data_IF_742546793276
#
_entry.id   IF_742546793276
#
_cell.length_a   1.000
_cell.length_b   1.000
_cell.length_c   1.000
_cell.angle_alpha   90.00
_cell.angle_beta   90.00
_cell.angle_gamma   90.00
#
_symmetry.space_group_name_H-M   'P 1'
#
loop_
_entity.id
_entity.type
_entity.pdbx_description
1 polymer ?
#
# COMPACT_ATOMS: atom_id res chain seq x y z
N UNK A 1 8.56 35.56 7.84
CA UNK A 1 9.13 35.92 6.70
C UNK A 1 10.60 35.74 6.23
N UNK A 2 10.90 35.28 5.36
CA UNK A 2 11.89 34.29 4.86
C UNK A 2 13.14 35.52 4.04
N UNK A 3 13.99 35.91 4.76
CA UNK A 3 14.97 37.00 4.87
C UNK A 3 15.65 36.79 3.84
N UNK A 4 15.42 35.71 2.89
CA UNK A 4 16.18 36.01 1.29
C UNK A 4 15.24 36.99 0.30
N UNK A 5 13.53 36.80 0.73
CA UNK A 5 12.41 37.06 -0.23
C UNK A 5 12.70 38.91 0.14
N UNK A 6 12.60 39.44 1.48
CA UNK A 6 12.93 40.55 1.28
C UNK A 6 14.48 41.37 0.97
N UNK A 7 15.62 40.71 0.95
CA UNK A 7 16.49 41.50 0.51
C UNK A 7 16.42 41.44 -1.11
N UNK A 8 14.88 40.78 -1.71
CA UNK A 8 15.04 40.96 -3.00
C UNK A 8 14.60 42.33 -3.51
N UNK A 9 14.63 43.09 -4.06
CA UNK A 9 13.71 44.33 -4.44
C UNK A 9 12.68 43.88 -5.39
N UNK A 10 11.41 44.71 -4.52
CA UNK A 10 10.36 43.82 -5.20
C UNK A 10 9.83 42.27 -4.56
N UNK A 11 10.94 41.88 -3.84
CA UNK A 11 10.33 40.61 -3.44
C UNK A 11 9.19 39.92 -3.09
N UNK A 12 8.69 41.15 -2.11
CA UNK A 12 6.80 41.25 -1.61
C UNK A 12 5.74 40.77 -3.00
N UNK A 13 5.93 41.76 -3.95
CA UNK A 13 5.23 42.19 -4.90
C UNK A 13 5.43 40.80 -5.82
N UNK A 14 6.39 40.85 -6.12
CA UNK A 14 6.72 39.11 -6.92
C UNK A 14 6.27 38.04 -6.25
N UNK A 15 6.28 37.98 -4.89
CA UNK A 15 5.48 36.75 -4.02
C UNK A 15 4.58 36.92 -4.77
N UNK A 16 3.37 37.78 -3.91
CA UNK A 16 2.01 38.25 -4.33
C UNK A 16 1.60 37.78 -5.70
N UNK A 17 2.46 38.22 -6.54
CA UNK A 17 2.09 38.04 -8.27
C UNK A 17 1.70 36.74 -8.44
N UNK A 18 2.58 35.82 -7.74
CA UNK A 18 2.97 34.21 -8.37
C UNK A 18 1.93 33.77 -7.27
N UNK A 19 1.69 34.06 -6.45
CA UNK A 19 0.17 33.66 -5.32
C UNK A 19 -0.83 33.66 -6.52
N UNK A 20 -0.89 35.11 -6.93
CA UNK A 20 -2.51 35.40 -7.79
C UNK A 20 -2.12 34.49 -8.52
N UNK A 21 -0.99 34.43 -9.69
CA UNK A 21 -1.07 33.42 -10.63
C UNK A 21 -1.47 31.93 -10.54
N UNK A 22 -0.78 31.44 -9.25
CA UNK A 22 -1.32 29.84 -8.64
C UNK A 22 -2.29 29.52 -8.60
N UNK A 23 -3.37 30.47 -8.01
CA UNK A 23 -4.50 30.19 -7.83
C UNK A 23 -5.76 30.80 -8.90
N UNK A 24 -5.16 31.42 -9.56
CA UNK A 24 -5.72 31.42 -11.13
C UNK A 24 -5.72 30.80 -11.71
N UNK A 25 -4.09 29.64 -11.46
CA UNK A 25 -4.73 28.60 -12.51
C UNK A 25 -4.97 27.21 -11.59
N UNK A 26 -5.46 27.34 -10.49
CA UNK A 26 -5.47 26.06 -9.73
C UNK A 26 -3.94 25.13 -9.17
N UNK A 27 -3.42 26.40 -9.20
CA UNK A 27 -1.43 25.17 -9.12
C UNK A 27 -1.40 24.85 -7.83
N UNK A 28 -2.01 23.75 -7.32
CA UNK A 28 -1.89 23.48 -6.01
C UNK A 28 -0.50 23.41 -5.47
N UNK A 29 0.57 22.51 -6.72
CA UNK A 29 1.65 22.61 -6.06
C UNK A 29 2.70 24.12 -5.41
N UNK A 30 2.39 25.16 -6.68
CA UNK A 30 2.58 26.40 -6.57
C UNK A 30 2.47 27.40 -5.86
N UNK A 31 0.77 27.25 -5.11
CA UNK A 31 0.54 27.10 -4.14
C UNK A 31 0.99 27.29 -2.78
N UNK A 32 1.41 25.80 -2.94
CA UNK A 32 2.17 25.58 -1.50
C UNK A 32 3.66 25.91 -1.15
N UNK A 33 4.43 25.58 -1.84
CA UNK A 33 5.53 26.45 -2.33
C UNK A 33 5.67 27.75 -1.89
N UNK A 34 4.44 28.57 -2.33
CA UNK A 34 4.49 30.04 -1.70
C UNK A 34 3.78 30.57 -0.31
N UNK A 35 3.40 29.37 0.14
CA UNK A 35 2.96 29.45 1.82
C UNK A 35 4.45 29.22 2.66
N UNK A 36 4.39 30.36 3.60
CA UNK A 36 5.28 30.94 4.85
C UNK A 36 5.64 29.74 5.63
N UNK A 37 6.57 29.14 5.24
CA UNK A 37 7.12 27.53 5.97
C UNK A 37 7.45 27.82 7.20
N UNK A 38 7.72 28.95 7.99
CA UNK A 38 8.07 28.98 9.12
C UNK A 38 7.49 30.03 10.33
N UNK A 39 6.61 29.73 11.18
CA UNK A 39 6.02 30.29 12.23
C UNK A 39 7.30 30.42 12.72
N UNK A 40 7.04 31.78 13.86
CA UNK A 40 8.66 32.04 14.77
C UNK A 40 8.93 30.76 15.44
N UNK A 41 7.67 29.47 15.99
CA UNK A 41 7.32 28.46 17.04
C UNK A 41 6.59 27.54 16.05
N UNK A 42 7.20 26.81 15.88
CA UNK A 42 6.79 25.66 14.95
C UNK A 42 5.52 24.89 16.08
N UNK A 43 4.56 24.76 15.52
CA UNK A 43 3.12 24.00 16.36
C UNK A 43 3.69 22.61 16.83
N UNK A 44 3.55 22.18 17.66
CA UNK A 44 3.45 20.80 18.61
C UNK A 44 2.61 20.14 17.74
N UNK A 45 2.88 19.52 16.68
CA UNK A 45 2.34 18.23 15.86
C UNK A 45 2.11 16.98 16.54
N UNK A 46 1.03 16.24 16.81
CA UNK A 46 1.21 15.27 17.39
C UNK A 46 0.93 13.73 16.09
N UNK A 47 1.48 12.90 15.61
CA UNK A 47 1.87 12.15 14.64
C UNK A 47 1.15 10.93 15.24
N UNK A 48 0.26 10.47 15.00
CA UNK A 48 0.23 9.00 14.83
C UNK A 48 0.25 7.98 13.39
N UNK A 49 1.30 7.51 13.52
CA UNK A 49 1.81 6.44 12.83
C UNK A 49 0.53 5.13 13.14
N UNK A 50 0.40 4.87 11.92
CA UNK A 50 -0.74 3.47 12.11
C UNK A 50 0.08 2.50 10.74
N UNK A 51 0.46 1.35 11.26
CA UNK A 51 0.35 -0.06 10.20
C UNK A 51 -0.77 -0.78 9.75
N UNK A 52 -1.32 -0.77 8.31
CA UNK A 52 -2.21 -2.21 8.74
C UNK A 52 -2.01 -3.50 7.49
N UNK A 53 -1.69 -4.49 7.97
CA UNK A 53 -1.20 -5.52 7.33
C UNK A 53 -2.00 -6.45 7.46
N UNK A 54 -2.32 -6.89 6.37
CA UNK A 54 -2.80 -8.35 6.00
C UNK A 54 -2.19 -9.10 5.63
N UNK A 55 -2.00 -10.22 6.27
CA UNK A 55 -1.07 -11.56 6.03
C UNK A 55 -2.38 -12.85 5.46
N UNK A 56 -1.70 -13.11 4.44
CA UNK A 56 -2.84 -14.59 4.10
C UNK A 56 -2.04 -15.88 3.70
N UNK A 57 -2.06 -16.99 4.42
CA UNK A 57 -1.33 -17.93 3.94
C UNK A 57 -2.48 -19.38 3.57
N UNK A 58 -2.33 -19.59 1.92
CA UNK A 58 -2.94 -20.13 1.60
C UNK A 58 -2.12 -21.75 1.12
N UNK A 59 -2.64 -22.72 1.99
CA UNK A 59 -2.06 -23.80 2.01
C UNK A 59 -2.36 -25.16 0.73
N UNK A 60 -2.25 -24.89 -0.05
CA UNK A 60 -2.84 -26.23 -0.80
C UNK A 60 -2.28 -27.41 -0.70
N UNK A 61 -0.94 -27.96 -0.29
CA UNK A 61 -0.16 -29.20 0.15
C UNK A 61 0.05 -29.36 1.39
N UNK A 62 -0.15 -29.91 2.51
CA UNK A 62 0.53 -29.68 3.59
C UNK A 62 0.43 -31.49 4.34
N UNK A 63 1.73 -32.25 3.66
CA UNK A 63 1.62 -33.85 4.39
C UNK A 63 3.46 -33.64 4.53
N UNK A 64 3.65 -34.53 5.48
CA UNK A 64 4.89 -35.14 5.90
C UNK A 64 4.75 -36.31 5.92
N UNK A 65 5.90 -37.03 5.03
CA UNK A 65 6.34 -38.44 5.46
C UNK A 65 7.15 -38.48 6.23
N UNK A 66 7.64 -39.79 7.43
CA UNK A 66 9.03 -39.93 7.87
C UNK A 66 9.32 -41.41 7.92
N UNK A 67 9.81 -41.96 7.07
CA UNK A 67 10.68 -43.10 7.09
C UNK A 67 11.53 -43.34 8.14
N UNK A 68 11.02 -43.84 9.65
CA UNK A 68 11.97 -44.09 10.00
C UNK A 68 13.04 -45.53 9.96
N UNK A 69 12.48 -46.28 9.28
CA UNK A 69 13.42 -47.26 8.73
C UNK A 69 14.55 -46.66 7.71
N UNK A 70 14.24 -45.94 7.49
CA UNK A 70 15.65 -44.82 6.39
C UNK A 70 16.35 -44.10 7.57
N UNK A 71 16.08 -43.64 8.41
CA UNK A 71 16.70 -42.77 9.46
C UNK A 71 17.55 -43.98 10.05
N UNK A 72 16.72 -44.90 10.18
CA UNK A 72 17.82 -45.76 11.27
C UNK A 72 19.00 -46.97 10.08
N UNK A 73 18.57 -46.33 9.14
CA UNK A 73 19.41 -47.20 8.30
C UNK A 73 20.56 -46.54 7.51
N UNK A 74 20.59 -45.38 7.95
CA UNK A 74 21.30 -43.66 7.66
C UNK A 74 22.78 -43.71 8.60
N UNK A 75 21.76 -44.34 10.38
CA UNK A 75 22.83 -44.00 11.50
C UNK A 75 23.70 -45.30 11.60
N UNK A 76 22.59 -46.54 10.98
CA UNK A 76 23.66 -48.13 11.87
C UNK A 76 24.57 -47.97 10.36
N UNK A 77 24.51 -47.27 9.49
CA UNK A 77 25.57 -47.61 8.51
C UNK A 77 25.14 -48.47 7.16
N UNK A 78 23.53 -49.20 7.04
CA UNK A 78 23.30 -49.88 6.15
C UNK A 78 22.78 -49.64 4.86
N UNK A 79 23.22 -48.54 4.56
CA UNK A 79 23.28 -47.50 3.18
C UNK A 79 23.96 -46.73 3.72
N UNK A 80 23.91 -45.61 2.27
CA UNK A 80 24.34 -44.09 2.08
C UNK A 80 23.98 -43.38 2.91
N UNK A 81 24.49 -42.71 3.92
CA UNK A 81 23.67 -41.26 4.99
C UNK A 81 22.67 -40.40 3.77
N UNK A 82 23.52 -40.23 3.13
CA UNK A 82 22.12 -39.44 2.05
C UNK A 82 21.53 -39.66 1.42
N UNK A 83 21.23 -40.60 0.93
CA UNK A 83 20.19 -41.79 0.15
C UNK A 83 19.28 -42.03 1.18
N UNK A 84 19.73 -42.52 2.51
CA UNK A 84 19.13 -42.27 3.67
C UNK A 84 17.86 -41.66 4.14
N UNK A 85 18.26 -40.61 4.21
CA UNK A 85 17.99 -39.50 4.54
C UNK A 85 16.72 -38.54 3.87
N UNK A 86 17.46 -38.64 2.24
CA UNK A 86 16.77 -38.05 1.18
C UNK A 86 15.25 -39.13 1.15
N UNK A 87 15.42 -40.49 1.18
CA UNK A 87 14.20 -41.66 1.57
C UNK A 87 13.43 -41.68 2.15
N UNK A 88 14.00 -41.03 3.70
CA UNK A 88 13.09 -41.03 4.78
C UNK A 88 12.05 -39.69 4.74
N UNK A 89 12.02 -39.27 3.90
CA UNK A 89 11.45 -37.24 3.53
C UNK A 89 10.50 -38.09 2.47
N UNK A 90 10.35 -39.18 1.50
CA UNK A 90 10.23 -39.37 0.21
C UNK A 90 8.51 -39.76 0.25
N UNK A 91 7.63 -38.78 -0.58
CA UNK A 91 6.24 -38.47 0.21
C UNK A 91 5.80 -37.20 1.23
N UNK A 92 7.11 -36.32 1.07
CA UNK A 92 6.94 -34.99 2.31
C UNK A 92 6.47 -34.03 0.94
N UNK A 93 5.27 -33.39 1.00
CA UNK A 93 4.90 -32.64 -0.08
C UNK A 93 4.36 -31.13 0.65
N UNK A 94 4.59 -30.26 0.71
CA UNK A 94 4.36 -29.06 1.01
C UNK A 94 4.50 -27.79 0.10
N UNK A 95 3.30 -27.21 0.13
CA UNK A 95 3.07 -26.31 -1.08
C UNK A 95 1.95 -25.28 -0.72
N UNK A 96 2.63 -24.20 -0.46
CA UNK A 96 1.80 -23.05 -0.18
C UNK A 96 1.96 -21.71 -0.56
N UNK A 97 1.06 -20.75 -0.56
CA UNK A 97 1.51 -19.40 -0.78
C UNK A 97 1.15 -18.35 0.13
N UNK A 98 2.28 -17.72 0.48
CA UNK A 98 2.23 -16.36 1.67
C UNK A 98 2.20 -15.08 1.29
N UNK A 99 0.91 -14.10 1.10
CA UNK A 99 0.74 -13.00 0.42
C UNK A 99 0.90 -12.31 2.01
N UNK A 100 1.22 -10.97 1.77
CA UNK A 100 1.04 -9.87 2.79
C UNK A 100 0.87 -8.83 1.80
N UNK A 101 0.10 -7.89 2.39
CA UNK A 101 -0.36 -6.62 1.63
C UNK A 101 -0.28 -5.75 2.86
N UNK A 102 0.63 -4.65 2.43
CA UNK A 102 0.71 -3.66 3.41
C UNK A 102 0.20 -2.36 3.04
N UNK A 103 -0.10 -1.40 3.89
CA UNK A 103 -0.91 -0.37 3.53
C UNK A 103 0.28 0.96 3.14
N UNK A 104 0.40 1.02 2.11
CA UNK A 104 1.43 2.11 1.82
C UNK A 104 1.35 3.43 1.78
N UNK A 105 -0.28 3.59 1.27
CA UNK A 105 -0.58 4.86 1.94
C UNK A 105 -1.68 5.65 1.64
N UNK A 106 -2.26 6.27 1.33
CA UNK A 106 -3.87 7.54 1.31
C UNK A 106 -3.45 8.36 0.48
N UNK A 107 -4.29 8.40 -0.58
CA UNK A 107 -3.64 9.43 -1.91
C UNK A 107 -5.17 9.86 -2.26
N UNK A 108 -4.83 11.18 -2.88
CA UNK A 108 -6.20 12.09 -3.60
C UNK A 108 -5.86 12.16 -5.12
N UNK A 109 -6.44 11.59 -5.67
CA UNK A 109 -6.85 11.47 -7.17
C UNK A 109 -7.51 12.42 -8.05
N UNK A 110 -7.56 12.88 -9.11
CA UNK A 110 -8.86 13.06 -9.80
C UNK A 110 -8.85 12.34 -11.11
N UNK A 111 -9.95 11.11 -10.89
CA UNK A 111 -10.05 11.12 -12.36
C UNK A 111 -10.83 11.56 -13.71
N UNK A 112 -9.97 11.65 -14.59
CA UNK A 112 -9.57 12.90 -15.74
C UNK A 112 -10.25 11.95 -16.41
N UNK A 113 -10.23 10.59 -16.55
CA UNK A 113 -10.99 10.22 -17.90
C UNK A 113 -11.90 9.15 -17.42
N UNK A 114 -12.78 9.29 -16.12
CA UNK A 114 -13.90 8.38 -15.96
C UNK A 114 -13.84 6.97 -15.60
N UNK A 115 -12.62 6.75 -15.87
CA UNK A 115 -12.44 5.07 -16.33
C UNK A 115 -12.54 4.34 -14.81
N UNK A 116 -12.61 5.03 -13.50
CA UNK A 116 -12.39 4.39 -12.16
C UNK A 116 -10.82 3.67 -11.84
N UNK A 117 -9.93 4.31 -12.46
CA UNK A 117 -8.95 3.59 -12.58
C UNK A 117 -7.64 4.38 -12.75
N UNK A 118 -6.82 4.77 -11.32
CA UNK A 118 -5.56 5.78 -11.81
C UNK A 118 -4.67 5.51 -12.73
N UNK A 119 -4.50 6.57 -13.51
CA UNK A 119 -3.51 6.22 -14.65
C UNK A 119 -2.83 7.14 -14.51
N UNK A 120 -1.26 6.72 -15.12
CA UNK A 120 -0.33 7.48 -14.41
C UNK A 120 0.79 7.50 -15.97
N UNK A 121 1.26 8.38 -17.13
CA UNK A 121 1.85 8.65 -18.59
C UNK A 121 3.51 8.47 -18.34
N UNK A 122 3.72 7.95 -18.89
CA UNK A 122 5.24 7.43 -18.92
C UNK A 122 5.63 8.44 -20.03
N UNK A 123 6.96 8.78 -19.42
CA UNK A 123 8.04 9.43 -20.84
C UNK A 123 9.51 8.94 -20.37
N UNK A 124 9.85 8.18 -21.42
CA UNK A 124 10.87 7.61 -21.92
C UNK A 124 12.27 9.12 -21.38
N UNK A 125 13.34 8.47 -20.37
CA UNK A 125 14.35 9.88 -20.48
C UNK A 125 15.68 8.37 -20.26
N UNK A 126 16.69 9.35 -20.30
CA UNK A 126 17.93 8.76 -20.96
C UNK A 126 18.86 8.65 -19.71
N UNK A 127 18.92 7.55 -18.79
CA UNK A 127 20.09 7.60 -17.84
C UNK A 127 21.12 6.62 -17.96
N UNK A 128 22.46 7.27 -18.33
CA UNK A 128 23.44 6.48 -18.51
C UNK A 128 23.30 5.79 -19.32
N UNK A 129 22.80 6.35 -20.71
CA UNK A 129 22.61 5.74 -21.79
C UNK A 129 21.73 4.34 -22.05
N UNK A 130 20.64 4.09 -20.92
CA UNK A 130 19.74 3.23 -21.24
C UNK A 130 18.30 4.19 -21.08
N UNK A 131 17.46 4.20 -22.19
CA UNK A 131 16.15 4.41 -21.65
C UNK A 131 15.55 3.85 -20.15
N UNK A 132 14.87 5.04 -19.84
CA UNK A 132 14.23 4.69 -18.49
C UNK A 132 12.57 5.39 -18.65
N UNK A 133 11.65 4.76 -18.55
CA UNK A 133 10.66 5.37 -18.09
C UNK A 133 9.99 5.65 -16.90
N UNK A 134 9.33 7.10 -16.96
CA UNK A 134 9.48 8.00 -15.73
C UNK A 134 8.35 8.40 -15.90
N UNK A 135 7.57 8.55 -14.92
CA UNK A 135 6.20 8.89 -14.61
C UNK A 135 6.54 10.75 -14.88
N UNK A 136 5.35 11.14 -16.25
CA UNK A 136 5.54 12.60 -16.77
C UNK A 136 4.19 13.43 -15.92
N UNK A 137 3.07 12.69 -15.86
CA UNK A 137 1.96 12.81 -15.19
C UNK A 137 1.44 11.84 -14.84
N UNK A 138 0.01 12.37 -13.73
CA UNK A 138 -0.73 10.72 -12.71
C UNK A 138 -1.87 11.96 -12.69
N UNK A 139 -3.16 11.54 -12.39
CA UNK A 139 -4.06 11.46 -11.84
C UNK A 139 -4.07 11.98 -9.96
N UNK A 140 -3.30 11.22 -9.30
CA UNK A 140 -2.01 11.17 -8.36
C UNK A 140 -2.33 12.42 -8.21
N UNK A 141 -2.99 13.66 -7.08
CA UNK A 141 -2.77 14.81 -6.76
C UNK A 141 -1.77 14.81 -5.33
N UNK A 142 -2.32 14.73 -4.69
CA UNK A 142 -2.11 14.60 -3.10
C UNK A 142 -1.79 13.20 -2.47
N UNK A 143 -0.82 13.40 -1.12
CA UNK A 143 -0.85 12.09 -0.18
C UNK A 143 -1.43 12.81 0.94
N UNK A 144 -2.38 11.92 1.87
CA UNK A 144 -2.78 12.10 2.94
C UNK A 144 -1.35 11.84 3.82
N UNK A 145 -1.20 12.55 4.91
CA UNK A 145 -0.81 12.47 6.16
C UNK A 145 -1.79 12.37 7.49
N UNK A 146 -1.58 11.37 8.40
CA UNK A 146 -2.68 11.18 9.55
C UNK A 146 -2.19 11.72 10.17
N UNK A 147 -2.57 12.78 11.02
CA UNK A 147 -2.41 13.64 12.17
C UNK A 147 -2.87 12.86 13.19
N UNK A 148 -3.38 13.28 13.81
CA UNK A 148 -4.41 12.76 15.57
C UNK A 148 -5.74 12.07 14.65
N UNK A 149 -5.87 11.06 15.81
CA UNK A 149 -6.84 9.57 15.49
C UNK A 149 -7.49 9.68 16.66
N UNK A 150 -9.09 9.95 17.31
CA UNK A 150 -9.78 9.56 18.01
C UNK A 150 -9.95 8.38 18.49
N UNK A 151 -10.00 7.10 17.74
CA UNK A 151 -10.38 5.89 17.99
C UNK A 151 -10.10 4.98 17.15
N UNK A 152 -9.98 3.81 17.21
CA UNK A 152 -9.50 2.65 16.61
C UNK A 152 -10.67 1.32 16.87
N UNK A 153 -12.04 0.80 15.83
CA UNK A 153 -12.73 0.25 16.16
C UNK A 153 -12.38 -0.94 15.37
N UNK A 154 -11.66 -2.18 15.87
CA UNK A 154 -11.53 -3.41 14.95
C UNK A 154 -13.01 -4.13 14.83
N UNK A 155 -13.15 -3.96 12.92
CA UNK A 155 -14.55 -5.06 13.15
C UNK A 155 -14.23 -6.74 12.80
N UNK A 156 -14.91 -7.60 13.97
CA UNK A 156 -14.05 -8.88 13.93
C UNK A 156 -15.03 -9.79 12.57
N UNK A 157 -13.92 -10.33 11.97
CA UNK A 157 -14.82 -11.53 11.08
C UNK A 157 -15.87 -11.86 11.21
N UNK A 158 -16.86 -11.49 9.75
CA UNK A 158 -18.19 -11.95 10.22
C UNK A 158 -18.96 -12.81 9.03
N UNK A 159 -19.26 -13.52 9.07
CA UNK A 159 -19.82 -14.34 7.90
C UNK A 159 -21.10 -13.55 7.43
N UNK A 160 -21.62 -13.72 5.97
CA UNK A 160 -22.82 -13.34 6.04
C UNK A 160 -23.86 -14.62 5.66
N UNK A 161 -24.66 -14.71 5.93
CA UNK A 161 -25.29 -15.97 5.99
C UNK A 161 -25.88 -16.26 4.53
N UNK A 162 -26.08 -15.32 3.61
CA UNK A 162 -26.82 -15.47 2.33
C UNK A 162 -25.77 -16.02 0.97
N UNK A 163 -24.70 -15.45 1.57
CA UNK A 163 -23.33 -15.69 0.35
C UNK A 163 -22.21 -16.30 1.28
N UNK A 164 -22.01 -16.41 1.90
CA UNK A 164 -21.20 -16.94 2.53
C UNK A 164 -20.14 -16.00 2.96
N UNK A 165 -20.12 -14.84 1.87
CA UNK A 165 -18.58 -13.82 2.10
C UNK A 165 -18.57 -13.61 3.80
N UNK A 166 -17.24 -13.00 3.95
CA UNK A 166 -16.39 -13.55 5.21
C UNK A 166 -16.00 -11.88 5.39
N UNK A 167 -16.45 -10.54 5.42
CA UNK A 167 -16.35 -9.05 5.90
C UNK A 167 -15.31 -8.83 7.21
N UNK A 168 -14.27 -7.97 7.05
CA UNK A 168 -13.51 -7.63 8.27
C UNK A 168 -12.71 -6.54 8.27
N UNK A 169 -12.42 -5.59 8.91
CA UNK A 169 -12.07 -3.98 8.86
C UNK A 169 -11.53 -3.68 10.13
N UNK A 170 -11.01 -2.46 9.75
CA UNK A 170 -10.78 -1.46 10.48
C UNK A 170 -11.80 -0.11 10.36
N UNK A 171 -12.38 0.43 11.37
CA UNK A 171 -13.06 1.83 11.15
C UNK A 171 -12.25 3.06 12.37
N UNK A 172 -11.47 3.88 11.74
CA UNK A 172 -10.68 4.96 12.41
C UNK A 172 -11.35 6.03 12.18
N UNK A 173 -11.83 6.09 13.71
CA UNK A 173 -12.84 7.76 14.19
C UNK A 173 -11.86 9.01 14.48
N UNK A 174 -12.25 9.53 14.37
CA UNK A 174 -12.40 11.60 14.20
C UNK A 174 -10.62 11.88 13.81
N UNK A 175 -10.83 11.60 12.37
CA UNK A 175 -9.60 11.82 11.99
C UNK A 175 -9.36 12.96 11.57
N UNK A 176 -8.31 13.62 11.76
CA UNK A 176 -7.91 14.98 11.60
C UNK A 176 -6.38 14.54 10.66
N UNK A 177 -6.14 15.16 9.61
CA UNK A 177 -5.16 14.75 8.32
C UNK A 177 -4.64 15.75 7.73
N UNK A 178 -3.79 15.74 6.78
CA UNK A 178 -3.26 16.91 6.28
C UNK A 178 -2.66 16.17 4.44
N UNK A 179 -3.74 17.16 3.85
CA UNK A 179 -3.58 16.32 2.52
C UNK A 179 -2.43 17.39 1.69
N UNK A 180 -0.93 16.67 1.57
CA UNK A 180 0.29 17.11 0.99
C UNK A 180 0.50 16.91 -0.44
N UNK A 181 0.47 18.04 -1.77
CA UNK A 181 0.26 18.17 -2.69
C UNK A 181 1.90 16.46 -3.29
N UNK A 182 1.46 16.09 -4.04
CA UNK A 182 2.80 15.06 -4.68
C UNK A 182 3.63 15.57 -5.19
N UNK A 183 5.41 14.99 -4.97
CA UNK A 183 6.21 15.96 -5.34
C UNK A 183 6.97 17.08 -4.36
N UNK A 184 6.14 17.51 -3.31
CA UNK A 184 6.55 18.19 -1.74
C UNK A 184 7.39 17.46 -1.42
N UNK A 185 8.02 18.21 -0.25
CA UNK A 185 9.29 17.37 1.00
C UNK A 185 8.27 16.83 2.05
N UNK A 186 8.65 15.65 2.25
CA UNK A 186 7.70 14.93 3.47
C UNK A 186 7.57 16.09 4.73
N UNK A 187 8.14 16.85 5.05
CA UNK A 187 8.57 17.92 6.27
C UNK A 187 7.88 18.94 5.97
N UNK A 188 7.30 19.53 4.91
CA UNK A 188 6.59 19.88 4.45
C UNK A 188 4.92 20.60 5.17
N UNK A 189 4.66 19.37 5.63
CA UNK A 189 3.45 19.53 6.49
C UNK A 189 3.09 19.84 7.60
N UNK A 190 4.05 20.62 8.53
CA UNK A 190 4.00 21.25 9.63
C UNK A 190 3.14 22.18 9.70
N UNK A 191 2.90 23.34 8.37
CA UNK A 191 1.63 24.52 8.45
C UNK A 191 0.54 24.06 7.27
N UNK A 192 0.85 22.57 7.36
CA UNK A 192 -0.67 22.75 6.06
C UNK A 192 -1.77 22.55 6.83
N UNK A 193 -3.00 22.89 5.91
CA UNK A 193 -3.94 23.10 6.50
C UNK A 193 -4.49 21.71 6.81
N UNK A 194 -5.60 21.28 7.74
CA UNK A 194 -6.12 20.06 8.46
C UNK A 194 -7.15 20.21 8.01
N UNK A 195 -7.52 19.11 7.80
CA UNK A 195 -8.51 18.19 7.67
C UNK A 195 -9.26 17.26 8.66
N UNK A 196 -10.78 17.17 8.48
CA UNK A 196 -11.79 16.49 9.84
C UNK A 196 -12.48 15.62 8.74
N UNK A 197 -12.18 14.54 9.44
CA UNK A 197 -13.01 13.34 8.68
C UNK A 197 -13.83 12.62 10.38
N UNK A 198 -14.87 12.68 10.25
CA UNK A 198 -16.01 11.65 11.19
C UNK A 198 -15.21 9.83 11.15
N UNK A 199 -14.80 9.15 10.04
CA UNK A 199 -14.22 8.01 10.12
C UNK A 199 -13.46 7.79 8.49
N UNK A 200 -12.19 7.07 8.71
CA UNK A 200 -11.60 5.84 7.09
C UNK A 200 -12.47 4.54 8.23
N UNK A 201 -12.66 3.96 6.78
CA UNK A 201 -12.73 2.63 7.34
C UNK A 201 -12.09 1.85 6.08
N UNK A 202 -11.32 0.98 6.49
CA UNK A 202 -10.29 0.01 5.84
C UNK A 202 -10.67 -1.49 6.11
N UNK A 203 -11.22 -1.95 5.16
CA UNK A 203 -12.45 -3.25 5.20
C UNK A 203 -11.76 -4.24 4.26
N UNK A 204 -12.17 -5.52 4.06
CA UNK A 204 -11.84 -6.64 2.99
C UNK A 204 -12.72 -7.48 3.09
N UNK A 205 -13.39 -7.94 2.30
CA UNK A 205 -14.51 -9.20 1.82
C UNK A 205 -13.84 -10.16 0.96
N UNK A 206 -13.91 -11.02 1.63
CA UNK A 206 -13.59 -12.63 1.12
C UNK A 206 -15.29 -13.38 0.26
N UNK A 207 -14.59 -13.80 -0.68
CA UNK A 207 -15.81 -14.00 -1.36
C UNK A 207 -15.42 -15.56 -2.00
N UNK A 208 -15.69 -16.47 -0.96
CA UNK A 208 -15.33 -17.94 -1.64
C UNK A 208 -16.25 -18.13 -2.69
N UNK A 209 -15.97 -18.91 -3.88
CA UNK A 209 -16.72 -19.63 -4.94
C UNK A 209 -15.99 -20.64 -5.74
N UNK A 210 -16.93 -21.46 -6.00
CA UNK A 210 -16.36 -22.56 -6.96
C UNK A 210 -16.67 -22.54 -8.16
N UNK A 211 -15.13 -22.33 -8.77
CA UNK A 211 -14.95 -22.59 -10.22
C UNK A 211 -15.25 -23.88 -10.43
N UNK A 212 -16.30 -24.14 -10.99
CA UNK A 212 -17.08 -25.64 -11.49
C UNK A 212 -16.48 -26.16 -12.86
N UNK A 213 -15.71 -24.85 -13.99
CA UNK A 213 -14.61 -25.11 -14.84
C UNK A 213 -13.10 -26.11 -14.54
N UNK A 214 -13.10 -25.16 -13.70
CA UNK A 214 -11.52 -25.88 -12.83
C UNK A 214 -11.86 -26.59 -11.76
N UNK A 215 -13.14 -27.17 -11.30
CA UNK A 215 -13.26 -27.85 -10.18
C UNK A 215 -12.59 -27.17 -9.01
N UNK A 216 -12.09 -26.02 -8.64
CA UNK A 216 -11.43 -25.53 -7.61
C UNK A 216 -12.00 -24.17 -7.19
N UNK A 217 -11.95 -24.04 -5.56
CA UNK A 217 -12.10 -22.96 -4.78
C UNK A 217 -11.56 -22.06 -5.36
N UNK A 218 -12.35 -20.75 -5.33
CA UNK A 218 -11.69 -19.49 -5.32
C UNK A 218 -12.02 -18.57 -4.69
N UNK A 219 -11.23 -17.82 -4.05
CA UNK A 219 -11.51 -16.72 -3.10
C UNK A 219 -11.11 -15.24 -3.73
N UNK A 220 -12.06 -14.34 -4.30
CA UNK A 220 -11.53 -13.50 -4.32
C UNK A 220 -11.60 -12.23 -3.02
N UNK A 221 -11.16 -11.51 -2.92
CA UNK A 221 -10.13 -10.50 -2.07
C UNK A 221 -11.15 -9.56 -2.42
N UNK A 222 -11.92 -8.58 -2.46
CA UNK A 222 -12.46 -7.67 -2.55
C UNK A 222 -11.93 -6.36 -1.25
N UNK A 223 -11.31 -5.14 -1.36
CA UNK A 223 -10.75 -4.18 -0.50
C UNK A 223 -11.98 -3.19 -0.69
N UNK A 224 -12.76 -3.05 1.10
CA UNK A 224 -13.77 -2.36 1.16
C UNK A 224 -13.18 -0.85 1.68
N UNK A 225 -13.07 0.28 1.14
CA UNK A 225 -12.84 1.36 1.82
C UNK A 225 -13.81 2.58 1.35
N UNK A 226 -14.06 3.28 2.44
CA UNK A 226 -14.79 4.62 2.56
C UNK A 226 -14.07 5.12 3.33
N UNK A 227 -14.70 6.63 3.39
CA UNK A 227 -14.50 7.62 4.29
C UNK A 227 -15.63 8.83 4.79
N UNK A 228 -15.38 9.21 5.60
CA UNK A 228 -16.35 10.42 5.81
C UNK A 228 -16.46 11.42 4.70
N UNK A 229 -17.33 12.54 4.48
CA UNK A 229 -17.23 14.22 4.46
C UNK A 229 -16.26 15.07 4.97
N UNK A 230 -15.40 15.66 3.72
CA UNK A 230 -14.32 16.46 4.32
C UNK A 230 -14.90 17.82 5.59
N UNK A 231 -14.65 17.57 6.57
CA UNK A 231 -14.85 18.75 7.77
C UNK A 231 -16.25 18.46 8.22
N UNK A 232 -17.14 18.28 7.41
CA UNK A 232 -18.78 19.05 7.76
C UNK A 232 -20.03 18.04 6.74
N UNK A 233 -20.64 16.74 7.38
CA UNK A 233 -21.45 16.25 6.49
C UNK A 233 -23.02 16.73 6.22
N UNK A 234 -22.88 18.12 6.27
CA UNK A 234 -23.81 19.10 5.87
C UNK A 234 -23.57 19.78 4.69
N UNK A 235 -22.01 20.48 5.07
CA UNK A 235 -21.24 21.34 4.13
C UNK A 235 -19.69 21.23 3.74
N UNK A 236 -19.98 19.79 2.55
CA UNK A 236 -18.16 19.23 2.85
C UNK A 236 -17.36 19.99 1.84
N UNK A 237 -17.05 20.99 2.16
CA UNK A 237 -15.84 21.78 1.95
C UNK A 237 -14.22 21.16 2.22
N UNK A 238 -13.26 21.02 1.89
CA UNK A 238 -12.49 20.60 2.68
C UNK A 238 -11.68 22.46 2.22
N UNK A 239 -10.48 22.38 3.77
CA UNK A 239 -9.95 24.19 3.80
C UNK A 239 -9.01 23.70 2.80
N UNK A 240 -8.11 22.97 2.40
CA UNK A 240 -7.67 22.79 0.75
C UNK A 240 -7.96 22.82 -0.18
N UNK A 241 -7.69 23.30 -1.32
CA UNK A 241 -8.34 22.94 -2.46
C UNK A 241 -8.21 21.83 -3.60
N UNK A 242 -9.13 20.80 -2.34
CA UNK A 242 -8.99 18.92 -2.37
C UNK A 242 -10.57 18.49 -2.38
N UNK A 243 -11.06 19.65 -2.71
CA UNK A 243 -12.67 19.48 -2.59
C UNK A 243 -13.22 18.64 -4.22
N UNK A 244 -13.97 17.46 -4.41
CA UNK A 244 -13.99 16.80 -5.86
C UNK A 244 -12.89 15.52 -5.67
N UNK A 245 -12.03 15.50 -4.72
CA UNK A 245 -11.09 14.74 -5.00
C UNK A 245 -11.38 13.05 -5.06
N UNK A 246 -11.29 12.18 -5.51
CA UNK A 246 -11.47 10.74 -4.64
C UNK A 246 -10.08 10.45 -3.91
N UNK A 247 -10.32 9.67 -3.13
CA UNK A 247 -9.62 8.90 -2.20
C UNK A 247 -9.33 7.24 -2.51
N UNK A 248 -7.60 6.97 -3.21
CA UNK A 248 -7.28 5.97 -3.06
C UNK A 248 -6.41 5.70 -2.16
N UNK A 249 -6.64 4.31 -1.63
CA UNK A 249 -5.79 3.72 -0.90
C UNK A 249 -4.52 2.53 -1.71
N UNK A 250 -3.19 3.18 -1.30
CA UNK A 250 -2.42 1.83 -2.22
C UNK A 250 -1.78 1.24 -1.21
N UNK A 251 -1.81 -0.02 -1.63
CA UNK A 251 -1.56 -1.93 -0.72
C UNK A 251 -0.43 -2.15 -1.83
N UNK A 252 0.79 -2.10 -1.19
CA UNK A 252 1.91 -3.46 -1.65
C UNK A 252 1.58 -4.73 -0.85
N UNK A 253 2.04 -5.54 -2.19
CA UNK A 253 2.13 -6.77 -1.93
C UNK A 253 2.82 -7.71 -2.60
N UNK A 254 3.33 -8.24 -1.51
CA UNK A 254 4.22 -9.33 -2.16
C UNK A 254 3.80 -10.56 -1.51
N UNK A 255 4.45 -11.89 -2.65
CA UNK A 255 3.89 -13.61 -2.50
C UNK A 255 5.08 -13.58 -2.67
N UNK A 256 4.74 -14.67 -1.41
CA UNK A 256 6.07 -16.01 -1.46
C UNK A 256 5.32 -17.28 -1.47
N UNK A 257 5.99 -18.06 -2.86
CA UNK A 257 5.34 -19.22 -2.72
C UNK A 257 6.44 -20.09 -2.34
N UNK A 258 6.27 -21.16 -1.73
CA UNK A 258 6.49 -22.34 -1.36
C UNK A 258 6.39 -23.24 -1.26
N UNK A 259 7.24 -24.04 -2.45
CA UNK A 259 7.08 -25.98 -2.67
C UNK A 259 8.41 -26.73 -1.97
N UNK A 260 7.82 -27.49 -1.29
CA UNK A 260 9.12 -28.61 -0.67
C UNK A 260 8.13 -29.75 -1.83
N UNK A 261 8.79 -30.66 -2.57
CA UNK A 261 8.44 -31.76 -3.29
C UNK A 261 9.81 -32.86 -3.57
N UNK A 262 9.69 -33.69 -2.23
CA UNK A 262 10.97 -34.56 -2.56
C UNK A 262 11.00 -35.89 -3.72
N UNK A 263 9.93 -35.69 -4.48
CA UNK A 263 10.13 -36.23 -5.35
C UNK A 263 10.69 -35.77 -6.75
N UNK A 264 10.60 -34.46 -6.62
CA UNK A 264 11.23 -33.28 -7.58
C UNK A 264 12.68 -33.25 -7.29
N UNK A 265 13.60 -33.91 -7.67
CA UNK A 265 14.85 -34.20 -7.52
C UNK A 265 15.51 -33.49 -8.58
N UNK A 266 16.08 -31.92 -8.28
CA UNK A 266 17.04 -31.25 -9.02
C UNK A 266 18.19 -31.08 -8.40
N UNK A 267 19.00 -31.15 -9.88
CA UNK A 267 20.11 -30.90 -9.42
C UNK A 267 20.35 -29.61 -8.39
N UNK A 268 21.12 -29.56 -7.88
CA UNK A 268 21.30 -28.34 -6.52
C UNK A 268 21.76 -26.69 -7.71
N UNK A 269 21.27 -25.95 -7.77
CA UNK A 269 21.90 -25.01 -8.32
C UNK A 269 22.99 -24.33 -7.87
N UNK A 270 24.24 -24.31 -8.72
CA UNK A 270 25.48 -23.91 -8.48
C UNK A 270 25.35 -22.63 -8.04
N UNK A 271 24.24 -21.85 -8.10
CA UNK A 271 24.03 -20.28 -7.79
C UNK A 271 22.63 -19.96 -7.29
N UNK A 272 21.99 -19.27 -6.40
CA UNK A 272 20.77 -19.06 -6.15
C UNK A 272 20.31 -18.07 -6.90
N UNK A 273 20.72 -17.83 -7.83
CA UNK A 273 19.78 -16.33 -9.16
C UNK A 273 19.38 -17.81 -10.04
N UNK A 274 19.88 -18.89 -10.00
CA UNK A 274 19.20 -19.51 -11.19
C UNK A 274 17.72 -19.93 -10.95
N UNK A 275 17.56 -20.28 -9.67
CA UNK A 275 15.71 -20.27 -9.06
C UNK A 275 15.38 -19.38 -9.25
N UNK A 276 15.46 -17.99 -9.62
CA UNK A 276 14.80 -17.07 -10.05
C UNK A 276 14.45 -16.68 -11.47
N UNK A 277 14.59 -17.80 -12.33
CA UNK A 277 14.16 -17.96 -13.79
C UNK A 277 13.02 -19.03 -13.86
N UNK A 278 11.76 -18.40 -13.56
CA UNK A 278 10.49 -18.93 -13.87
C UNK A 278 9.90 -17.80 -14.68
#
# INVERSE_FOLDING_TARGET
ADQKIDDLNNGTVLLDQWKTIAQNKSDNYMEWLLKPTLEKQPPIKYWTQFSFDLIQLWVKNFEIHIDIGQILNAVTGNSNPNVAIVNAFNGCNIDFFLFTHHLAGAYLYNDTDGNDVISANYTPITVDGASVAVPFSSELSHRLILGTVGSFAFTKPTINPSNKSISWGLNVRDVNLTAVPLGVDLHSYVDAPEENLEYIYFGFTFEPSVDRALGASKGLIKLDQFFAPWNDPDSPYANSPITGLDLAIIYVSTVLHFELNIAKQGQLPEAPTELLKL
#
